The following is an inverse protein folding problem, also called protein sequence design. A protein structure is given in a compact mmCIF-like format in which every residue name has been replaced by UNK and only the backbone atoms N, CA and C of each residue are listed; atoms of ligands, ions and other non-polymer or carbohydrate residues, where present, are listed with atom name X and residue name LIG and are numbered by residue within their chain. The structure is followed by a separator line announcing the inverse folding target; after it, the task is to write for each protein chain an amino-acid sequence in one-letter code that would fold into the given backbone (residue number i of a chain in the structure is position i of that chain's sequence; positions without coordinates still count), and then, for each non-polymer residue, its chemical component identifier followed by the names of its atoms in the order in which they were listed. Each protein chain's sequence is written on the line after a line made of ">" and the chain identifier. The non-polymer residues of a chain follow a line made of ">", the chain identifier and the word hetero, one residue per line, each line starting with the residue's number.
data_IF_206216490725
#
_entry.id   IF_206216490725
#
_cell.length_a   1.000
_cell.length_b   1.000
_cell.length_c   1.000
_cell.angle_alpha   90.00
_cell.angle_beta   90.00
_cell.angle_gamma   90.00
#
_symmetry.space_group_name_H-M   'P 1'
#
loop_
_entity.id
_entity.type
_entity.pdbx_description
1 polymer ?
#
# COMPACT_ATOMS: atom_id res chain seq x y z
N UNK A 1 72.10 35.82 -55.25
CA UNK A 1 70.46 35.08 -56.07
C UNK A 1 69.81 35.16 -55.06
N UNK A 2 68.24 35.53 -54.76
CA UNK A 2 67.34 35.33 -54.27
C UNK A 2 66.37 33.62 -54.65
N UNK A 3 66.20 33.08 -53.71
CA UNK A 3 64.56 32.62 -54.06
C UNK A 3 63.91 31.58 -52.52
N UNK A 4 63.10 32.02 -51.75
CA UNK A 4 61.73 32.13 -51.46
C UNK A 4 61.47 30.75 -50.76
N UNK A 5 60.47 31.43 -49.88
CA UNK A 5 59.90 30.52 -48.46
C UNK A 5 58.95 29.56 -48.94
N UNK A 6 58.67 28.63 -48.48
CA UNK A 6 57.79 28.01 -48.16
C UNK A 6 57.65 27.08 -46.93
N UNK A 7 56.15 27.80 -46.11
CA UNK A 7 55.94 27.21 -44.58
C UNK A 7 55.68 26.01 -44.60
N UNK A 8 55.89 24.83 -43.87
CA UNK A 8 55.07 23.76 -43.85
C UNK A 8 54.27 24.18 -42.49
N UNK A 9 53.48 24.67 -41.88
CA UNK A 9 52.83 24.32 -40.45
C UNK A 9 52.04 23.02 -40.29
N UNK A 10 53.26 22.52 -39.51
CA UNK A 10 52.88 20.94 -38.74
C UNK A 10 51.24 21.28 -38.12
N UNK A 11 50.01 20.93 -38.48
CA UNK A 11 48.52 20.49 -38.17
C UNK A 11 49.01 19.39 -38.01
N UNK A 12 48.40 19.27 -36.69
CA UNK A 12 47.86 17.41 -36.45
C UNK A 12 48.39 16.73 -35.41
N UNK A 13 48.52 16.53 -34.14
CA UNK A 13 47.81 16.15 -33.26
C UNK A 13 47.36 16.86 -31.79
N UNK A 14 46.42 17.47 -31.61
CA UNK A 14 45.92 17.64 -30.27
C UNK A 14 44.79 16.19 -30.02
N UNK A 15 45.71 15.87 -29.22
CA UNK A 15 45.13 13.99 -28.42
C UNK A 15 45.09 14.95 -26.99
N UNK A 16 43.81 15.31 -27.33
CA UNK A 16 42.92 15.37 -26.16
C UNK A 16 42.19 14.20 -25.90
N UNK A 17 42.61 13.45 -24.51
CA UNK A 17 42.20 12.37 -24.82
C UNK A 17 40.98 12.63 -23.54
N UNK A 18 39.86 13.24 -24.52
CA UNK A 18 38.31 13.18 -24.15
C UNK A 18 38.20 11.38 -23.29
N UNK A 19 38.53 11.07 -22.03
CA UNK A 19 38.12 10.64 -21.23
C UNK A 19 36.81 10.82 -21.33
N UNK A 20 35.67 10.18 -22.30
CA UNK A 20 34.12 9.78 -22.08
C UNK A 20 34.22 9.28 -20.34
N UNK A 21 33.71 10.11 -19.87
CA UNK A 21 33.11 9.96 -18.26
C UNK A 21 31.76 8.92 -18.78
N UNK A 22 32.23 7.71 -19.47
CA UNK A 22 30.72 7.50 -19.38
C UNK A 22 30.14 6.66 -17.51
N UNK A 23 29.52 7.81 -17.50
CA UNK A 23 28.51 7.70 -16.98
C UNK A 23 27.30 6.57 -17.83
N UNK A 24 28.31 5.17 -16.97
CA UNK A 24 26.98 4.61 -16.94
C UNK A 24 25.97 4.55 -15.61
N UNK A 25 24.76 5.30 -15.96
CA UNK A 25 23.90 5.66 -14.94
C UNK A 25 23.43 4.02 -15.40
N UNK A 26 24.20 2.90 -14.91
CA UNK A 26 23.30 1.33 -14.21
C UNK A 26 22.00 2.26 -14.09
N UNK A 27 20.90 0.99 -14.75
CA UNK A 27 19.73 1.37 -14.09
C UNK A 27 19.63 0.52 -12.47
N UNK A 28 20.54 1.44 -12.30
CA UNK A 28 20.19 1.17 -10.56
C UNK A 28 19.12 1.54 -9.95
N UNK A 29 18.82 0.22 -9.43
CA UNK A 29 17.09 1.00 -9.26
C UNK A 29 16.86 1.55 -8.45
N UNK A 30 16.31 2.43 -9.04
CA UNK A 30 15.52 4.23 -8.53
C UNK A 30 14.31 3.35 -7.63
N UNK A 31 15.05 4.03 -6.59
CA UNK A 31 14.20 4.35 -5.17
C UNK A 31 12.88 4.79 -5.23
N UNK A 32 11.85 3.99 -4.44
CA UNK A 32 10.43 4.71 -4.82
C UNK A 32 10.49 6.71 -4.32
N UNK A 33 9.82 6.97 -5.36
CA UNK A 33 9.55 8.27 -4.64
C UNK A 33 7.76 8.46 -5.43
N UNK A 34 7.07 9.50 -4.52
CA UNK A 34 5.94 9.97 -4.60
C UNK A 34 5.05 9.72 -5.69
N UNK A 35 5.38 10.58 -7.03
CA UNK A 35 5.13 10.50 -8.17
C UNK A 35 5.00 9.37 -8.62
N UNK A 36 5.42 8.44 -8.13
CA UNK A 36 5.93 6.57 -8.75
C UNK A 36 4.07 6.49 -8.75
N UNK A 37 3.56 5.75 -10.00
CA UNK A 37 2.47 5.63 -10.03
C UNK A 37 1.87 4.39 -9.27
N UNK A 38 2.89 3.64 -9.02
CA UNK A 38 2.28 2.35 -7.64
C UNK A 38 2.20 2.95 -6.40
N UNK A 39 3.04 4.19 -5.51
CA UNK A 39 2.38 4.77 -4.66
C UNK A 39 1.63 5.42 -4.54
N UNK A 40 1.41 6.50 -5.53
CA UNK A 40 0.58 7.36 -6.07
C UNK A 40 -1.17 6.59 -6.05
N UNK A 41 -1.29 5.16 -6.50
CA UNK A 41 -2.60 4.42 -6.00
C UNK A 41 -2.64 4.17 -4.88
N UNK A 42 -1.32 3.51 -4.42
CA UNK A 42 -2.05 2.87 -3.30
C UNK A 42 -2.19 3.99 -2.18
N UNK A 43 -1.33 5.08 -1.87
CA UNK A 43 -2.23 6.24 -0.92
C UNK A 43 -3.37 6.93 -1.40
N UNK A 44 -4.00 6.53 -2.89
CA UNK A 44 -6.01 6.77 -3.47
C UNK A 44 -6.06 6.23 -2.74
N UNK A 45 -5.81 4.41 -2.77
CA UNK A 45 -6.70 3.29 -2.20
C UNK A 45 -6.54 3.50 -0.67
N UNK A 46 -5.91 3.59 -0.09
CA UNK A 46 -5.97 3.93 1.58
C UNK A 46 -7.07 4.99 1.94
N UNK A 47 -7.09 6.03 1.10
CA UNK A 47 -7.49 7.27 1.88
C UNK A 47 -9.37 6.97 1.03
N UNK A 48 -9.55 6.68 -0.35
CA UNK A 48 -10.69 6.07 -0.58
C UNK A 48 -11.48 4.95 0.86
N UNK A 49 -10.30 3.90 1.33
CA UNK A 49 -10.65 3.18 2.05
C UNK A 49 -11.37 4.12 3.51
N UNK A 50 -10.43 4.53 3.85
CA UNK A 50 -10.72 5.38 5.06
C UNK A 50 -11.80 6.57 4.97
N UNK A 51 -12.32 7.03 3.59
CA UNK A 51 -13.54 7.76 3.42
C UNK A 51 -14.54 6.92 3.79
N UNK A 52 -14.67 5.57 2.98
CA UNK A 52 -15.45 5.02 3.03
C UNK A 52 -16.19 4.31 3.97
N UNK A 53 -15.20 3.82 4.91
CA UNK A 53 -15.26 4.02 6.56
C UNK A 53 -16.02 4.83 7.79
N UNK A 54 -15.61 6.12 6.81
CA UNK A 54 -16.17 7.26 7.35
C UNK A 54 -17.74 7.74 7.27
N UNK A 55 -17.97 6.74 5.74
CA UNK A 55 -19.51 7.45 5.51
C UNK A 55 -20.25 5.99 5.51
N UNK A 56 -19.62 5.13 6.00
CA UNK A 56 -20.95 3.96 6.38
C UNK A 56 -20.92 2.87 5.03
N UNK A 57 -19.79 3.12 4.13
CA UNK A 57 -19.89 2.38 3.13
C UNK A 57 -18.83 1.08 3.28
N UNK A 58 -18.73 0.55 4.44
CA UNK A 58 -17.70 -0.64 4.38
C UNK A 58 -19.06 -1.87 5.09
N UNK A 59 -19.24 -2.67 4.86
CA UNK A 59 -20.39 -3.94 5.54
C UNK A 59 -19.49 -4.57 6.87
N UNK A 60 -20.41 -4.67 8.03
CA UNK A 60 -19.94 -5.05 9.12
C UNK A 60 -18.76 -4.19 9.93
N UNK A 61 -18.59 -3.19 9.42
CA UNK A 61 -18.00 -2.19 10.40
C UNK A 61 -18.93 -0.97 10.71
N UNK A 62 -18.53 -0.19 11.85
CA UNK A 62 -18.99 0.97 12.18
C UNK A 62 -18.59 2.21 11.21
N UNK A 63 -19.31 3.28 11.00
CA UNK A 63 -18.58 4.19 10.47
C UNK A 63 -17.64 4.95 11.67
N UNK A 64 -16.26 5.48 11.08
CA UNK A 64 -15.64 5.96 11.80
C UNK A 64 -15.64 7.91 11.82
N UNK A 65 -15.52 8.65 12.67
CA UNK A 65 -15.15 9.78 12.66
C UNK A 65 -14.41 10.04 11.04
N UNK A 66 -14.55 11.08 10.96
CA UNK A 66 -13.56 11.61 9.56
C UNK A 66 -11.93 11.19 9.61
N UNK A 67 -11.34 10.20 9.03
CA UNK A 67 -9.89 10.19 9.31
C UNK A 67 -9.03 10.81 8.00
N UNK A 68 -8.11 10.93 8.81
CA UNK A 68 -6.99 11.95 8.45
C UNK A 68 -6.43 11.10 6.91
N UNK A 69 -6.28 11.78 5.86
CA UNK A 69 -5.61 11.59 4.73
C UNK A 69 -4.34 11.23 5.16
N UNK A 70 -4.18 9.87 4.41
CA UNK A 70 -2.29 9.72 4.76
C UNK A 70 -1.89 10.14 3.23
N UNK A 71 -0.78 10.44 3.50
CA UNK A 71 0.47 11.31 2.74
C UNK A 71 1.40 10.31 2.79
N UNK A 72 2.08 10.63 1.45
CA UNK A 72 3.75 9.91 1.29
C UNK A 72 4.69 10.31 2.17
N UNK A 73 5.80 9.55 2.36
CA UNK A 73 6.75 9.61 3.81
C UNK A 73 7.82 8.98 2.62
N UNK A 74 8.71 9.30 2.28
CA UNK A 74 9.87 8.96 1.07
C UNK A 74 11.03 7.90 2.44
N UNK A 75 11.49 8.04 3.32
CA UNK A 75 12.00 7.30 4.68
C UNK A 75 11.20 6.39 4.93
N UNK A 76 9.89 6.04 4.70
CA UNK A 76 8.80 4.88 4.72
C UNK A 76 8.89 3.84 3.75
N UNK A 77 8.73 4.59 2.15
CA UNK A 77 9.21 3.71 1.52
C UNK A 77 10.48 4.08 0.67
N UNK A 78 11.57 3.91 1.07
CA UNK A 78 12.67 3.13 1.04
C UNK A 78 12.85 2.38 1.90
N UNK A 79 12.17 2.54 3.10
CA UNK A 79 12.51 0.93 4.24
C UNK A 79 11.37 0.06 3.80
N UNK A 80 11.02 0.19 3.23
CA UNK A 80 9.94 -0.84 2.98
C UNK A 80 10.48 -1.23 1.43
N UNK A 81 11.26 -0.40 0.90
CA UNK A 81 11.77 -1.45 -0.35
C UNK A 81 12.98 -1.94 0.35
N UNK A 82 13.79 -1.26 1.04
CA UNK A 82 14.65 -2.45 1.16
C UNK A 82 14.34 -3.65 1.69
N UNK A 83 13.03 -3.65 2.38
CA UNK A 83 12.56 -5.17 2.72
C UNK A 83 12.17 -5.75 1.78
N UNK A 84 11.62 -5.38 1.12
CA UNK A 84 10.83 -6.03 -0.31
C UNK A 84 12.06 -6.69 -0.57
N UNK A 85 13.31 -6.08 -1.07
CA UNK A 85 14.41 -6.82 -1.90
C UNK A 85 14.95 -7.44 -1.17
N UNK A 86 14.71 -8.09 0.15
CA UNK A 86 15.29 -8.99 0.85
C UNK A 86 14.41 -10.24 0.85
N UNK A 87 13.23 -10.39 -0.08
CA UNK A 87 12.53 -11.27 -0.21
C UNK A 87 11.61 -12.44 0.21
N UNK A 88 11.48 -11.82 1.88
CA UNK A 88 11.31 -12.88 3.17
C UNK A 88 10.01 -13.15 3.18
N UNK A 89 9.32 -14.01 4.00
CA UNK A 89 7.84 -14.21 4.11
C UNK A 89 7.43 -13.90 5.38
N UNK A 90 8.21 -12.61 6.19
CA UNK A 90 8.01 -12.27 7.31
C UNK A 90 8.34 -10.61 7.58
N UNK A 91 7.49 -10.41 8.55
CA UNK A 91 7.99 -8.68 8.89
C UNK A 91 9.43 -8.53 9.38
N UNK A 92 10.02 -7.42 9.20
CA UNK A 92 11.37 -7.04 9.48
C UNK A 92 11.28 -6.50 10.95
N UNK A 93 12.47 -6.51 11.68
CA UNK A 93 12.39 -5.73 13.28
C UNK A 93 11.55 -4.50 13.17
N UNK A 94 10.95 -4.18 14.35
CA UNK A 94 10.66 -3.00 14.78
C UNK A 94 12.30 -1.73 14.30
N UNK A 95 13.27 -2.18 14.95
CA UNK A 95 14.25 -1.81 14.89
C UNK A 95 14.87 -1.50 13.48
N UNK A 96 14.56 -1.98 12.28
CA UNK A 96 14.52 -1.53 11.27
C UNK A 96 14.03 -0.86 10.47
N UNK A 97 13.03 -0.63 11.22
CA UNK A 97 11.62 0.76 10.40
C UNK A 97 11.97 1.78 11.45
N UNK A 98 13.05 2.01 12.18
CA UNK A 98 13.38 3.31 12.84
C UNK A 98 12.85 4.55 11.92
N UNK A 99 12.09 5.57 12.56
CA UNK A 99 12.09 6.84 11.63
C UNK A 99 12.47 7.84 12.78
N UNK A 100 12.78 9.32 12.63
CA UNK A 100 12.78 10.03 13.49
C UNK A 100 11.83 10.98 13.96
N UNK A 101 10.44 10.93 13.16
CA UNK A 101 9.08 11.45 13.29
C UNK A 101 8.37 10.00 14.31
N UNK A 102 8.36 9.33 14.51
CA UNK A 102 7.73 8.00 15.02
C UNK A 102 8.17 7.14 15.79
N UNK A 103 8.08 6.70 17.08
CA UNK A 103 8.78 5.62 18.27
C UNK A 103 8.13 4.45 17.15
N UNK A 104 7.37 4.23 16.59
CA UNK A 104 6.38 3.26 16.05
C UNK A 104 6.33 2.98 14.87
N UNK A 105 6.51 2.40 14.14
CA UNK A 105 6.30 2.49 12.45
C UNK A 105 5.76 0.78 12.01
N UNK A 106 4.58 0.83 11.95
CA UNK A 106 3.58 0.01 11.49
C UNK A 106 3.79 -0.43 10.45
N UNK A 107 3.71 -2.14 9.68
CA UNK A 107 4.10 -2.37 8.09
C UNK A 107 2.75 -3.40 7.67
N UNK A 108 2.78 -3.18 6.52
CA UNK A 108 1.54 -4.59 5.63
C UNK A 108 2.53 -4.87 4.77
N UNK A 109 2.51 -6.14 4.95
CA UNK A 109 3.00 -7.36 3.84
C UNK A 109 2.48 -7.74 3.07
N UNK A 110 2.79 -8.21 1.79
CA UNK A 110 2.08 -9.25 0.81
C UNK A 110 2.76 -10.05 -0.26
N UNK A 111 2.60 -11.38 -0.35
CA UNK A 111 3.35 -12.12 -1.01
C UNK A 111 2.96 -11.76 -2.70
N UNK A 112 2.13 -10.80 -2.94
CA UNK A 112 1.41 -10.60 -4.40
C UNK A 112 2.10 -9.92 -5.04
N UNK A 113 1.25 -10.43 -6.43
CA UNK A 113 1.59 -9.83 -7.98
C UNK A 113 1.50 -8.38 -8.25
N UNK A 114 0.61 -7.80 -7.47
CA UNK A 114 0.74 -6.33 -7.68
C UNK A 114 0.18 -5.63 -6.35
N UNK A 115 0.17 -4.45 -6.54
CA UNK A 115 -0.22 -3.39 -5.51
C UNK A 115 -1.86 -3.44 -5.19
N UNK A 116 -2.06 -3.72 -6.20
CA UNK A 116 -4.00 -3.95 -6.40
C UNK A 116 -4.05 -5.36 -5.48
N UNK A 117 -4.01 -6.23 -5.84
CA UNK A 117 -4.27 -7.51 -5.45
C UNK A 117 -3.52 -7.45 -3.49
N UNK A 118 -2.64 -6.87 -3.24
CA UNK A 118 -2.33 -6.85 -1.99
C UNK A 118 -2.93 -5.49 -1.18
N UNK A 119 -3.62 -4.39 -1.35
CA UNK A 119 -4.50 -3.33 -0.69
C UNK A 119 -5.65 -4.07 -0.89
N UNK A 120 -6.13 -5.10 -2.12
CA UNK A 120 -7.57 -5.53 -1.59
C UNK A 120 -7.77 -6.93 -0.61
N UNK A 121 -6.33 -7.75 -0.58
CA UNK A 121 -6.12 -8.77 0.33
C UNK A 121 -5.95 -8.16 1.69
N UNK A 122 -5.13 -7.12 2.07
CA UNK A 122 -5.58 -5.97 2.98
C UNK A 122 -6.61 -5.83 3.70
N UNK A 123 -7.93 -5.04 2.90
CA UNK A 123 -8.71 -4.21 3.02
C UNK A 123 -9.59 -5.83 3.21
N UNK A 124 -9.56 -6.28 2.40
CA UNK A 124 -10.92 -7.34 2.69
C UNK A 124 -10.92 -8.03 3.96
N UNK A 125 -9.93 -8.15 4.87
CA UNK A 125 -9.88 -8.73 6.04
C UNK A 125 -10.70 -7.53 7.08
N UNK A 126 -11.67 -6.80 6.65
CA UNK A 126 -12.59 -5.76 7.32
C UNK A 126 -13.68 -7.20 7.72
N UNK A 127 -13.80 -8.07 7.06
CA UNK A 127 -14.80 -9.21 7.38
C UNK A 127 -15.03 -9.55 8.64
N UNK A 128 -13.24 -10.00 8.50
CA UNK A 128 -12.58 -11.03 9.70
C UNK A 128 -12.67 -10.04 11.21
N UNK A 129 -12.99 -8.83 11.18
CA UNK A 129 -12.92 -8.23 12.19
C UNK A 129 -14.26 -7.99 13.27
N UNK A 130 -14.49 -8.04 14.37
CA UNK A 130 -15.44 -7.50 15.13
C UNK A 130 -14.90 -5.84 15.63
N UNK A 131 -15.23 -4.64 15.55
CA UNK A 131 -15.23 -3.63 16.15
C UNK A 131 -15.43 -3.90 17.47
N UNK A 132 -16.40 -4.51 17.92
CA UNK A 132 -17.07 -4.27 19.46
C UNK A 132 -15.87 -5.01 20.45
N UNK A 133 -15.72 -6.24 20.20
CA UNK A 133 -14.84 -7.15 20.73
C UNK A 133 -12.93 -6.65 20.35
N UNK A 134 -13.24 -6.00 19.16
CA UNK A 134 -11.53 -5.71 18.60
C UNK A 134 -10.46 -6.88 18.39
N UNK A 135 -11.64 -8.26 18.20
CA UNK A 135 -11.04 -9.32 17.58
C UNK A 135 -10.78 -9.65 16.54
N UNK A 136 -10.03 -10.53 15.73
CA UNK A 136 -10.19 -10.80 14.83
C UNK A 136 -11.15 -12.59 14.37
N UNK A 137 -11.91 -12.98 13.88
CA UNK A 137 -11.81 -13.97 13.87
C UNK A 137 -11.46 -15.09 13.45
N UNK A 138 -11.40 -16.29 14.52
CA UNK A 138 -10.76 -17.31 15.14
C UNK A 138 -9.92 -17.90 13.64
N UNK A 139 -8.56 -17.61 13.45
CA UNK A 139 -7.65 -18.32 12.60
C UNK A 139 -7.75 -17.04 11.70
N UNK A 140 -8.41 -16.53 11.10
CA UNK A 140 -8.31 -15.11 10.89
C UNK A 140 -7.30 -14.31 10.75
N UNK A 141 -7.06 -13.40 9.48
CA UNK A 141 -5.78 -12.19 9.57
C UNK A 141 -6.96 -11.00 9.81
N UNK A 142 -6.58 -10.18 10.40
CA UNK A 142 -7.41 -8.65 10.60
C UNK A 142 -6.29 -7.28 10.71
N UNK A 143 -5.29 -7.67 10.72
CA UNK A 143 -3.71 -6.71 11.38
C UNK A 143 -3.55 -5.59 9.91
N UNK A 144 -4.22 -6.08 8.76
CA UNK A 144 -3.95 -4.97 7.87
C UNK A 144 -5.15 -4.45 7.67
N UNK A 145 -6.34 -4.49 7.78
CA UNK A 145 -7.30 -3.79 7.56
C UNK A 145 -7.19 -3.01 8.84
N UNK A 146 -6.82 -2.93 9.55
CA UNK A 146 -6.36 -2.52 11.28
C UNK A 146 -5.77 -1.30 11.04
N UNK A 147 -4.48 -1.44 10.27
CA UNK A 147 -3.82 -0.66 10.02
C UNK A 147 -4.07 0.36 8.42
N UNK A 148 -4.99 0.00 7.83
CA UNK A 148 -5.21 0.43 6.89
C UNK A 148 -6.06 2.04 7.34
N UNK A 149 -7.42 1.22 8.36
CA UNK A 149 -8.36 2.68 9.31
C UNK A 149 -7.72 3.22 10.33
N UNK A 150 -6.48 3.03 10.75
CA UNK A 150 -6.16 2.90 11.83
C UNK A 150 -5.80 4.72 12.21
N UNK A 151 -6.81 5.33 12.79
CA UNK A 151 -6.92 6.66 12.76
C UNK A 151 -6.09 7.82 13.11
N UNK A 152 -4.92 7.49 13.98
CA UNK A 152 -3.30 7.84 14.29
C UNK A 152 -2.12 7.97 12.83
N UNK A 153 -2.73 6.81 11.88
CA UNK A 153 -1.77 6.79 10.80
C UNK A 153 -2.01 7.86 10.12
N UNK A 154 -0.79 8.42 9.84
CA UNK A 154 -0.93 9.54 8.90
C UNK A 154 -0.09 9.74 7.64
N UNK A 155 1.47 9.07 7.61
CA UNK A 155 1.91 8.36 6.82
C UNK A 155 2.04 7.12 6.44
N UNK A 156 2.27 6.70 4.95
CA UNK A 156 2.74 5.93 4.01
C UNK A 156 3.63 5.71 3.00
N UNK A 157 4.38 4.85 3.05
CA UNK A 157 5.20 4.51 2.35
C UNK A 157 5.66 3.03 1.42
N UNK A 158 5.92 3.01 0.31
CA UNK A 158 5.47 1.53 0.12
C UNK A 158 6.81 0.57 -1.35
N UNK A 159 6.82 -0.22 -1.13
CA UNK A 159 7.78 -0.90 -1.75
C UNK A 159 8.01 -2.37 -2.92
N UNK A 160 8.10 -2.67 -3.42
CA UNK A 160 7.92 -3.78 -4.24
C UNK A 160 9.47 -4.54 -4.96
N UNK A 161 9.56 -5.69 -4.64
CA UNK A 161 10.28 -6.22 -5.34
C UNK A 161 10.25 -7.93 -6.24
N UNK A 162 10.29 -8.01 -7.41
CA UNK A 162 10.77 -9.50 -7.85
C UNK A 162 11.39 -10.28 -7.36
N UNK A 163 11.01 -11.43 -7.02
CA UNK A 163 11.63 -12.91 -6.05
C UNK A 163 11.53 -13.88 -7.04
N UNK A 164 13.21 -14.16 -7.15
CA UNK A 164 13.70 -15.36 -7.30
C UNK A 164 13.07 -16.64 -6.90
N UNK A 165 11.78 -17.55 -7.62
CA UNK A 165 11.11 -18.47 -7.52
C UNK A 165 12.11 -19.29 -6.98
N UNK A 166 11.38 -19.65 -5.76
CA UNK A 166 12.39 -21.25 -4.96
C UNK A 166 11.18 -21.45 -3.86
N UNK A 167 11.93 -23.22 -3.24
CA UNK A 167 11.02 -23.08 -2.32
C UNK A 167 10.57 -22.29 -0.81
N UNK A 168 11.68 -21.74 -0.36
CA UNK A 168 11.42 -20.18 0.46
C UNK A 168 10.97 -19.17 -0.03
N UNK A 169 10.84 -18.65 -1.20
CA UNK A 169 9.88 -17.61 -2.43
C UNK A 169 8.89 -18.60 -3.27
N UNK A 170 7.92 -19.53 -2.88
CA UNK A 170 7.16 -19.42 -4.27
C UNK A 170 6.34 -18.45 -4.57
N UNK A 171 6.40 -17.56 -4.40
CA UNK A 171 5.69 -15.84 -4.78
C UNK A 171 6.73 -15.34 -5.66
N UNK A 172 6.38 -15.02 -6.68
CA UNK A 172 7.38 -13.92 -8.04
C UNK A 172 7.36 -12.47 -7.19
N UNK A 173 6.81 -12.25 -6.33
CA UNK A 173 6.19 -10.29 -6.52
C UNK A 173 6.22 -10.16 -4.83
N UNK A 174 6.89 -9.36 -4.31
CA UNK A 174 6.21 -9.11 -2.58
C UNK A 174 6.19 -7.45 -2.81
N UNK A 175 5.13 -7.22 -1.95
CA UNK A 175 4.38 -5.87 -2.01
C UNK A 175 4.85 -5.25 -0.08
N UNK A 176 5.41 -4.15 0.01
CA UNK A 176 5.51 -3.63 1.89
C UNK A 176 5.30 -2.52 1.77
N UNK A 177 4.37 -2.33 2.63
CA UNK A 177 4.08 -0.46 2.97
C UNK A 177 4.30 -0.55 4.47
N UNK A 178 5.01 0.68 4.83
CA UNK A 178 5.32 0.49 6.24
C UNK A 178 4.12 2.05 6.69
N UNK A 179 4.50 2.24 7.57
CA UNK A 179 2.77 3.23 8.12
C UNK A 179 3.26 4.21 9.43
N UNK A 180 3.63 5.20 9.42
CA UNK A 180 3.91 6.51 10.43
C UNK A 180 2.86 6.92 10.88
N UNK A 181 2.55 7.02 12.56
CA UNK A 181 2.98 5.89 13.23
C UNK A 181 2.16 4.73 12.90
N UNK A 182 2.49 3.48 13.48
CA UNK A 182 1.91 2.66 13.33
C UNK A 182 0.18 2.46 13.74
N UNK A 183 -0.18 1.33 13.31
CA UNK A 183 -1.63 1.75 13.36
C UNK A 183 -2.41 0.51 15.10
N UNK A 184 -1.51 -0.20 15.08
CA UNK A 184 -1.37 -1.30 15.69
C UNK A 184 -1.30 -0.46 17.11
N UNK A 185 -2.03 -0.28 18.15
CA UNK A 185 -2.19 -0.58 19.74
C UNK A 185 -3.00 -1.67 20.70
N UNK A 186 -2.08 -2.17 21.26
CA UNK A 186 -2.95 -3.05 22.60
C UNK A 186 -4.17 -2.51 23.06
N UNK A 187 -5.78 -3.21 22.96
CA UNK A 187 -6.54 -2.56 23.69
C UNK A 187 -7.21 -1.64 23.24
N UNK A 188 -6.65 -0.98 22.25
CA UNK A 188 -7.40 0.25 21.29
C UNK A 188 -7.85 0.04 19.95
N UNK A 189 -9.63 0.32 19.47
CA UNK A 189 -9.94 0.52 18.46
C UNK A 189 -9.26 1.17 17.05
N UNK A 190 -9.08 1.09 16.03
CA UNK A 190 -8.57 1.10 15.15
C UNK A 190 -8.92 3.01 14.77
N UNK A 191 -9.78 3.17 14.86
CA UNK A 191 -10.45 4.63 14.93
C UNK A 191 -11.69 4.71 16.06
N UNK A 192 -12.15 5.83 16.30
CA UNK A 192 -13.34 6.53 16.76
C UNK A 192 -14.49 5.82 16.03
N UNK A 193 -15.33 5.67 16.53
CA UNK A 193 -16.90 5.59 16.05
C UNK A 193 -17.68 7.24 15.65
N UNK A 194 -18.02 7.16 14.35
CA UNK A 194 -18.86 8.48 14.40
C UNK A 194 -20.18 8.63 15.08
N UNK A 195 -20.53 9.38 15.02
CA UNK A 195 -22.11 9.32 15.41
C UNK A 195 -22.92 8.74 14.47
N UNK A 196 -24.17 7.92 14.86
CA UNK A 196 -24.87 7.59 13.94
C UNK A 196 -25.92 7.74 12.72
N UNK A 197 -25.97 9.33 13.15
CA UNK A 197 -26.53 10.30 12.12
C UNK A 197 -25.42 10.80 10.99
N UNK A 198 -24.66 10.31 11.19
CA UNK A 198 -23.82 10.71 10.17
C UNK A 198 -23.62 9.63 8.87
N UNK A 199 -24.56 8.61 8.97
CA UNK A 199 -25.07 7.53 8.11
C UNK A 199 -26.11 7.79 7.74
N UNK A 200 -27.12 8.51 8.31
CA UNK A 200 -28.21 8.98 7.60
C UNK A 200 -28.19 10.40 7.32
N UNK A 201 -27.19 11.08 7.13
CA UNK A 201 -26.83 12.42 6.11
C UNK A 201 -26.45 11.47 5.10
N UNK A 202 -25.75 10.68 4.88
CA UNK A 202 -24.87 10.03 3.53
C UNK A 202 -26.07 9.26 2.99
N UNK A 203 -26.84 8.76 3.13
CA UNK A 203 -28.03 8.03 2.87
C UNK A 203 -28.75 9.28 1.90
N UNK A 204 -28.87 10.30 2.24
CA UNK A 204 -29.61 11.32 1.90
C UNK A 204 -29.08 12.15 0.93
N UNK A 205 -27.71 11.89 0.78
CA UNK A 205 -26.96 13.00 -0.05
C UNK A 205 -26.69 12.04 -1.42
N UNK A 206 -27.11 10.90 -1.61
CA UNK A 206 -27.32 9.52 -2.26
C UNK A 206 -28.73 9.23 -2.95
N UNK A 207 -29.04 10.48 -2.75
CA UNK A 207 -30.46 10.58 -4.01
C UNK A 207 -30.33 10.58 -4.99
N UNK A 208 -30.34 9.79 -6.35
CA UNK A 208 -30.02 9.47 -7.29
C UNK A 208 -29.61 10.74 -8.28
N UNK A 209 -28.81 11.25 -8.23
CA UNK A 209 -27.87 12.25 -9.30
C UNK A 209 -27.49 10.91 -10.33
N UNK A 210 -27.29 10.77 -11.37
CA UNK A 210 -26.75 10.15 -12.34
C UNK A 210 -25.21 10.43 -12.31
N UNK A 211 -24.51 9.95 -11.30
CA UNK A 211 -22.83 9.42 -11.33
C UNK A 211 -23.07 8.55 -11.71
N UNK A 212 -22.62 8.54 -13.44
CA UNK A 212 -21.91 7.56 -14.33
C UNK A 212 -20.80 6.96 -13.91
N UNK A 213 -20.25 7.23 -12.79
CA UNK A 213 -18.89 6.81 -11.93
C UNK A 213 -19.88 5.75 -10.94
N UNK A 214 -19.77 5.25 -11.29
CA UNK A 214 -19.92 3.49 -10.19
C UNK A 214 -18.38 3.28 -10.21
N UNK A 215 -17.70 3.86 -9.37
CA UNK A 215 -16.67 3.64 -9.21
C UNK A 215 -16.17 2.21 -8.51
N UNK A 216 -15.67 1.44 -9.34
CA UNK A 216 -15.00 0.31 -9.29
C UNK A 216 -13.76 0.26 -8.78
N UNK A 217 -14.29 0.56 -7.35
CA UNK A 217 -12.79 0.97 -6.30
C UNK A 217 -12.81 -0.27 -5.20
N UNK A 218 -12.11 -1.22 -4.86
CA UNK A 218 -11.60 -1.82 -6.01
C UNK A 218 -12.70 -2.45 -6.33
N UNK A 219 -12.88 -3.35 -7.86
CA UNK A 219 -13.34 -4.03 -8.27
C UNK A 219 -13.47 -5.55 -7.35
N UNK A 220 -14.50 -5.55 -6.44
CA UNK A 220 -14.79 -7.07 -5.56
C UNK A 220 -13.73 -8.13 -6.38
N UNK A 221 -12.88 -8.68 -5.82
CA UNK A 221 -12.70 -9.52 -5.90
C UNK A 221 -13.44 -11.27 -5.81
N UNK A 222 -13.55 -12.09 -6.75
CA UNK A 222 -14.38 -13.31 -6.95
C UNK A 222 -14.34 -13.70 -5.00
N UNK A 223 -13.72 -13.48 -4.55
CA UNK A 223 -13.18 -13.92 -2.83
C UNK A 223 -14.29 -12.87 -1.95
N UNK A 224 -13.98 -11.40 -2.29
CA UNK A 224 -15.00 -11.03 -2.10
C UNK A 224 -16.96 -11.30 -1.79
N UNK A 225 -16.95 -11.67 -3.47
CA UNK A 225 -18.25 -11.60 -3.80
C UNK A 225 -18.82 -13.13 -3.33
N UNK A 226 -17.84 -14.08 -3.31
CA UNK A 226 -17.92 -15.51 -3.18
C UNK A 226 -17.93 -15.52 -0.86
N UNK A 227 -17.29 -14.55 -0.16
CA UNK A 227 -17.77 -14.50 0.99
C UNK A 227 -18.92 -13.44 1.95
N UNK A 228 -19.28 -12.93 0.55
CA UNK A 228 -20.67 -12.20 0.70
C UNK A 228 -21.93 -13.12 0.61
N UNK A 229 -21.74 -13.87 -0.41
CA UNK A 229 -22.67 -14.36 -0.10
C UNK A 229 -22.92 -15.76 0.59
N UNK A 230 -21.88 -16.19 1.12
CA UNK A 230 -21.58 -17.19 2.22
C UNK A 230 -22.55 -16.52 3.38
N UNK A 231 -22.01 -14.93 3.95
CA UNK A 231 -22.64 -14.94 4.83
C UNK A 231 -23.63 -14.52 4.75
N UNK A 232 -24.35 -14.16 3.74
CA UNK A 232 -25.51 -13.51 3.32
C UNK A 232 -26.78 -14.70 2.98
N UNK A 233 -26.40 -15.52 3.73
CA UNK A 233 -27.31 -16.77 3.62
C UNK A 233 -27.79 -17.08 4.87
N UNK A 234 -29.01 -17.04 5.36
CA UNK A 234 -29.68 -17.07 6.23
C UNK A 234 -29.04 -18.62 6.75
N UNK A 235 -28.80 -18.69 7.87
CA UNK A 235 -28.21 -20.30 8.57
C UNK A 235 -29.65 -21.17 8.70
N UNK A 236 -30.23 -21.55 7.48
CA UNK A 236 -31.30 -22.49 7.30
C UNK A 236 -30.47 -24.44 6.92
N UNK A 237 -29.61 -24.60 7.79
CA UNK A 237 -28.94 -25.89 7.80
C UNK A 237 -29.34 -26.44 9.47
N UNK A 238 -30.62 -26.92 9.29
CA UNK A 238 -30.71 -27.71 10.66
C UNK A 238 -30.37 -28.99 9.99
N UNK A 239 -29.99 -30.15 10.36
CA UNK A 239 -30.18 -31.11 9.83
C UNK A 239 -30.95 -31.60 11.12
N UNK A 240 -31.96 -32.18 10.86
CA UNK A 240 -33.09 -33.55 11.41
C UNK A 240 -32.27 -34.58 10.70
N UNK A 241 -31.73 -34.85 12.25
CA UNK A 241 -31.74 -36.33 12.17
C UNK A 241 -32.78 -37.48 11.92
N UNK A 242 -33.11 -38.08 10.97
CA UNK A 242 -33.82 -39.18 11.22
C UNK A 242 -33.40 -40.56 10.51
#
# INVERSE_FOLDING_TARGET
>A
MRLIRVHVICVICSSVLLIRLNLVIGEGSRWPHEYDTLNTLMIKWHNEARRRISECLVPGQPASEKLPQLVYDQQLAEQAQRWANNCTNRHDDWKDREHPKWQYVGQNWAPNRSYEISFNDWFIEHLNYTFETMECDLGEQCGHYIQIVANRTTHIGCGSAMCKKSIRTPWRTTVVCNYGPTGYLVAKHPYKKADPAVCNRVNKLDTPVASNERSTWPPETAEERARRLIRGQPQTCACSDK
#
